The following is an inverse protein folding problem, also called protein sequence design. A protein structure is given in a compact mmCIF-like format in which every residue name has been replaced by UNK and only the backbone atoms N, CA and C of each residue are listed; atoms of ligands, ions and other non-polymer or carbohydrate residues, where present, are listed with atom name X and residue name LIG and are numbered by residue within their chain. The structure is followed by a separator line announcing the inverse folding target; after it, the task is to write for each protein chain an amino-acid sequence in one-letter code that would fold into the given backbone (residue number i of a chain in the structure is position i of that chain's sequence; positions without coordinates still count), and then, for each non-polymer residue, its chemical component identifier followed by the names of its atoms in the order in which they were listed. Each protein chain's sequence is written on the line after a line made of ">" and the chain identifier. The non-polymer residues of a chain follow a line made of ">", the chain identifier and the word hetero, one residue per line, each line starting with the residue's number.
data_IF_663734822395
#
_entry.id   IF_663734822395
#
_cell.length_a   1.000
_cell.length_b   1.000
_cell.length_c   1.000
_cell.angle_alpha   90.00
_cell.angle_beta   90.00
_cell.angle_gamma   90.00
#
_symmetry.space_group_name_H-M   'P 1'
#
loop_
_entity.id
_entity.type
_entity.pdbx_description
1 polymer ?
#
# COMPACT_ATOMS: atom_id res chain seq x y z
N UNK A 1 3.28 1.20 18.17
CA UNK A 1 4.59 1.15 17.66
C UNK A 1 5.22 2.25 17.26
N UNK A 2 5.98 3.16 17.59
CA UNK A 2 6.93 4.42 17.15
C UNK A 2 7.62 3.32 16.12
N UNK A 3 7.75 3.23 14.80
CA UNK A 3 8.56 2.81 13.98
C UNK A 3 10.14 3.64 14.17
N UNK A 4 10.76 2.80 14.68
CA UNK A 4 12.21 2.90 14.98
C UNK A 4 12.91 2.63 13.72
N UNK A 5 13.12 3.91 12.47
CA UNK A 5 13.96 3.71 11.29
C UNK A 5 15.34 4.23 11.34
N UNK A 6 16.12 2.96 10.71
CA UNK A 6 17.98 3.45 10.92
C UNK A 6 18.00 4.56 10.22
N UNK A 7 19.07 5.14 11.06
CA UNK A 7 19.36 6.60 10.69
C UNK A 7 20.02 6.49 8.83
N UNK A 8 20.52 5.50 8.55
CA UNK A 8 20.07 5.61 7.01
C UNK A 8 19.03 5.32 6.38
N UNK A 9 17.84 4.49 6.79
CA UNK A 9 17.47 4.47 6.00
C UNK A 9 15.83 5.78 5.91
N UNK A 10 16.18 6.29 7.31
CA UNK A 10 15.58 7.66 7.00
C UNK A 10 15.89 8.74 5.92
N UNK A 11 17.23 8.74 5.83
CA UNK A 11 17.68 9.65 4.97
C UNK A 11 17.48 9.00 3.93
N UNK A 12 17.83 7.70 3.31
CA UNK A 12 17.00 7.24 2.09
C UNK A 12 15.69 7.69 1.41
N UNK A 13 14.99 7.65 2.58
CA UNK A 13 13.39 7.80 2.32
C UNK A 13 13.10 9.34 2.46
N UNK A 14 13.87 9.85 3.01
CA UNK A 14 13.79 11.84 3.05
C UNK A 14 14.40 11.89 1.55
N UNK A 15 15.73 11.16 1.32
CA UNK A 15 16.02 11.99 -0.11
C UNK A 15 15.36 11.41 -0.77
N UNK A 16 14.44 10.17 -1.29
CA UNK A 16 13.56 9.91 -1.88
C UNK A 16 12.15 10.96 -1.98
N UNK A 17 11.62 11.24 -1.13
CA UNK A 17 10.55 11.73 -0.64
C UNK A 17 10.61 13.37 -1.87
N UNK A 18 11.96 13.76 -1.36
CA UNK A 18 12.59 15.16 -1.61
C UNK A 18 12.93 15.48 -3.03
N UNK A 19 13.14 14.12 -3.87
CA UNK A 19 13.39 14.51 -5.22
C UNK A 19 11.74 13.57 -5.98
N UNK A 20 11.45 12.72 -5.22
CA UNK A 20 9.69 12.06 -6.02
C UNK A 20 8.64 13.14 -5.77
N UNK A 21 8.34 14.00 -4.51
CA UNK A 21 7.37 14.71 -4.08
C UNK A 21 7.49 15.97 -5.46
N UNK A 22 8.25 16.61 -5.64
CA UNK A 22 8.61 17.97 -6.79
C UNK A 22 7.71 17.61 -7.94
N UNK A 23 8.77 16.10 -8.04
CA UNK A 23 8.28 15.52 -9.90
C UNK A 23 7.04 15.09 -10.00
N UNK A 24 6.50 14.58 -8.59
CA UNK A 24 4.92 14.22 -8.83
C UNK A 24 4.09 15.15 -8.92
N UNK A 25 4.82 16.66 -7.94
CA UNK A 25 3.79 18.01 -8.30
C UNK A 25 3.95 18.63 -9.64
N UNK A 26 5.15 18.45 -10.47
CA UNK A 26 5.14 19.17 -11.54
C UNK A 26 4.46 18.23 -12.24
N UNK A 27 4.51 16.63 -12.26
CA UNK A 27 3.94 15.99 -13.51
C UNK A 27 2.34 16.13 -12.93
N UNK A 28 1.84 16.50 -11.48
CA UNK A 28 0.31 16.39 -11.16
C UNK A 28 0.21 17.81 -11.86
N UNK A 29 0.76 19.11 -12.32
CA UNK A 29 0.69 20.41 -12.78
C UNK A 29 0.37 20.22 -14.23
N UNK A 30 1.95 19.76 -14.77
CA UNK A 30 1.56 19.43 -16.20
C UNK A 30 0.28 18.39 -16.85
N UNK A 31 0.10 17.68 -15.74
CA UNK A 31 -0.91 16.93 -16.51
C UNK A 31 -2.45 17.29 -16.48
N UNK A 32 -1.97 19.03 -15.94
CA UNK A 32 -3.27 19.90 -15.78
C UNK A 32 -3.03 20.72 -17.60
N UNK A 33 -3.16 20.17 -18.25
CA UNK A 33 -3.23 20.25 -19.46
C UNK A 33 -5.11 20.49 -19.61
N UNK A 34 -5.39 22.03 -19.41
CA UNK A 34 -5.93 22.58 -19.71
C UNK A 34 -6.80 22.18 -21.31
N UNK A 35 -7.31 20.73 -21.42
CA UNK A 35 -7.79 20.66 -22.30
C UNK A 35 -9.17 21.06 -22.70
N UNK A 36 -9.15 22.05 -23.70
CA UNK A 36 -10.66 23.21 -23.54
C UNK A 36 -11.66 22.33 -23.78
N UNK A 37 -12.69 22.14 -23.09
CA UNK A 37 -13.90 21.03 -23.20
C UNK A 37 -14.35 21.52 -24.41
N UNK A 38 -14.75 20.62 -25.76
CA UNK A 38 -14.90 20.61 -27.08
C UNK A 38 -16.50 20.49 -26.82
N UNK A 39 -16.91 20.27 -25.41
CA UNK A 39 -18.29 20.00 -25.02
C UNK A 39 -19.11 21.47 -24.46
N UNK A 40 -20.57 21.26 -25.39
CA UNK A 40 -21.30 22.71 -25.13
C UNK A 40 -21.75 22.56 -23.70
N UNK A 41 -21.04 22.16 -22.89
CA UNK A 41 -21.81 22.22 -21.77
C UNK A 41 -21.95 23.76 -20.26
N UNK A 42 -23.10 23.85 -20.04
CA UNK A 42 -23.37 25.61 -19.30
C UNK A 42 -22.54 25.09 -18.31
N UNK A 43 -21.73 24.62 -17.54
CA UNK A 43 -20.64 24.74 -16.60
C UNK A 43 -18.99 25.49 -17.27
N UNK A 44 -19.10 25.21 -18.41
CA UNK A 44 -17.89 25.96 -19.65
C UNK A 44 -18.02 27.23 -20.05
N UNK A 45 -17.08 27.76 -19.23
CA UNK A 45 -16.86 29.29 -20.09
C UNK A 45 -16.10 29.44 -21.16
N UNK A 46 -15.62 28.33 -21.89
CA UNK A 46 -14.87 28.03 -23.28
C UNK A 46 -15.56 28.66 -23.92
N UNK A 47 -15.17 28.82 -25.41
CA UNK A 47 -15.32 28.91 -26.63
C UNK A 47 -16.59 27.62 -26.72
N UNK A 48 -16.07 26.88 -26.96
CA UNK A 48 -17.16 25.84 -26.92
C UNK A 48 -18.33 25.54 -26.08
N UNK A 49 -18.04 26.02 -24.99
CA UNK A 49 -19.06 25.94 -23.85
C UNK A 49 -20.16 26.26 -24.04
N UNK A 50 -21.46 26.40 -23.40
CA UNK A 50 -22.41 27.24 -23.50
C UNK A 50 -22.72 27.43 -22.34
N UNK A 51 -22.58 27.93 -21.28
CA UNK A 51 -22.62 28.92 -20.23
C UNK A 51 -23.38 30.38 -20.49
N UNK A 52 -23.08 30.72 -21.65
CA UNK A 52 -23.58 31.95 -21.90
C UNK A 52 -24.90 32.16 -22.33
N UNK A 53 -25.42 30.90 -23.54
CA UNK A 53 -26.63 30.60 -23.81
C UNK A 53 -27.85 30.02 -22.45
N UNK A 54 -26.80 29.25 -21.85
CA UNK A 54 -27.71 29.16 -20.48
C UNK A 54 -27.77 30.73 -19.82
N UNK A 55 -26.95 31.33 -18.95
CA UNK A 55 -27.09 32.44 -18.04
C UNK A 55 -27.96 33.35 -19.29
N UNK A 56 -28.02 33.62 -20.29
CA UNK A 56 -28.69 34.79 -21.28
C UNK A 56 -30.24 34.16 -21.32
N UNK A 57 -30.45 32.64 -20.73
CA UNK A 57 -32.11 32.31 -20.86
C UNK A 57 -32.12 32.62 -19.52
N UNK A 58 -31.81 32.41 -18.49
CA UNK A 58 -32.04 33.20 -16.85
C UNK A 58 -32.36 34.41 -17.18
N UNK A 59 -31.51 35.55 -17.84
CA UNK A 59 -31.65 37.03 -18.17
C UNK A 59 -32.89 37.29 -18.98
N UNK A 60 -33.26 36.32 -19.82
CA UNK A 60 -34.21 36.46 -20.53
C UNK A 60 -35.55 35.97 -19.73
N UNK A 61 -35.71 35.80 -18.78
CA UNK A 61 -36.53 35.55 -17.56
C UNK A 61 -37.33 33.97 -17.89
N UNK A 62 -36.52 33.39 -18.82
CA UNK A 62 -36.76 31.66 -18.91
C UNK A 62 -36.87 31.17 -17.58
N UNK A 63 -37.58 29.98 -17.09
CA UNK A 63 -37.22 29.00 -15.91
C UNK A 63 -36.07 27.96 -16.26
N UNK A 64 -34.87 28.32 -16.49
CA UNK A 64 -33.68 27.47 -17.10
C UNK A 64 -33.02 27.36 -15.78
N UNK A 65 -32.91 25.89 -15.82
CA UNK A 65 -32.40 24.65 -14.66
C UNK A 65 -31.47 23.85 -15.15
N UNK A 66 -30.52 23.43 -14.64
CA UNK A 66 -29.46 22.55 -15.20
C UNK A 66 -30.60 21.06 -14.68
N UNK A 67 -30.24 19.72 -15.67
CA UNK A 67 -30.63 18.57 -15.73
C UNK A 67 -29.15 17.87 -15.35
N UNK A 68 -29.38 16.93 -14.17
CA UNK A 68 -28.29 16.40 -14.02
C UNK A 68 -28.29 14.88 -13.88
N UNK A 69 -30.11 14.19 -13.29
CA UNK A 69 -30.27 12.94 -13.15
C UNK A 69 -30.88 12.64 -14.61
N UNK A 70 -31.40 10.97 -14.05
CA UNK A 70 -31.72 10.43 -15.67
C UNK A 70 -32.62 10.75 -16.10
N UNK A 71 -32.87 10.42 -17.50
CA UNK A 71 -34.22 10.91 -17.93
C UNK A 71 -35.26 10.29 -17.42
N UNK A 72 -35.60 9.03 -16.72
CA UNK A 72 -36.45 8.72 -16.13
C UNK A 72 -36.83 9.73 -15.27
N UNK A 73 -36.55 10.31 -14.50
CA UNK A 73 -36.84 11.19 -13.36
C UNK A 73 -37.23 12.60 -13.83
N UNK A 74 -37.39 12.66 -15.27
CA UNK A 74 -37.71 14.08 -16.02
C UNK A 74 -39.38 14.11 -15.05
N UNK A 75 -39.44 15.77 -15.57
CA UNK A 75 -40.68 15.90 -14.90
C UNK A 75 -42.41 14.95 -15.44
N UNK A 76 -43.23 14.72 -14.75
CA UNK A 76 -44.40 14.40 -15.10
C UNK A 76 -45.25 14.85 -16.33
N UNK A 77 -45.18 16.07 -15.85
CA UNK A 77 -46.01 17.64 -16.37
C UNK A 77 -45.06 17.41 -17.92
N UNK A 78 -44.86 17.26 -19.01
CA UNK A 78 -43.80 17.41 -19.88
C UNK A 78 -44.41 18.20 -20.70
N UNK A 79 -45.73 18.75 -20.70
CA UNK A 79 -45.86 20.14 -21.57
C UNK A 79 -45.64 21.30 -20.79
N UNK A 80 -45.08 21.93 -22.17
CA UNK A 80 -44.67 23.63 -21.63
C UNK A 80 -43.18 23.12 -21.00
N UNK A 81 -42.43 21.79 -20.88
CA UNK A 81 -40.77 21.78 -20.75
C UNK A 81 -40.25 21.11 -21.64
N UNK A 82 -39.27 21.96 -22.08
CA UNK A 82 -38.00 21.67 -23.05
C UNK A 82 -36.80 21.10 -22.55
N UNK A 83 -36.26 19.75 -23.06
CA UNK A 83 -34.95 19.28 -22.58
C UNK A 83 -33.95 19.79 -23.47
N UNK A 84 -32.67 20.80 -23.12
CA UNK A 84 -31.76 21.01 -23.91
C UNK A 84 -30.87 19.84 -24.06
N UNK A 85 -30.19 19.21 -25.15
CA UNK A 85 -29.30 17.99 -25.05
C UNK A 85 -28.51 18.73 -25.97
N UNK A 86 -27.39 19.54 -25.35
CA UNK A 86 -26.30 19.94 -26.25
C UNK A 86 -25.25 18.88 -26.78
N UNK A 87 -24.96 18.30 -27.63
CA UNK A 87 -24.37 17.33 -27.92
C UNK A 87 -24.09 16.12 -26.75
N UNK A 88 -24.59 15.28 -26.20
CA UNK A 88 -24.89 14.55 -25.92
C UNK A 88 -24.11 13.61 -26.20
N UNK A 89 -22.95 13.51 -24.93
CA UNK A 89 -21.38 12.62 -25.07
C UNK A 89 -21.82 10.78 -24.71
N UNK A 90 -22.32 11.03 -23.39
CA UNK A 90 -22.60 9.50 -22.97
C UNK A 90 -23.71 8.68 -24.09
N UNK A 91 -23.14 7.83 -24.01
CA UNK A 91 -24.06 6.56 -24.78
C UNK A 91 -25.27 6.38 -23.98
N UNK A 92 -26.60 6.51 -24.45
CA UNK A 92 -27.52 6.29 -23.63
C UNK A 92 -27.81 5.03 -23.35
N UNK A 93 -28.14 4.33 -22.34
CA UNK A 93 -29.13 2.83 -22.00
C UNK A 93 -30.41 2.67 -22.75
N UNK A 94 -30.74 1.43 -22.52
CA UNK A 94 -32.02 1.24 -22.87
C UNK A 94 -32.99 2.23 -22.10
N UNK A 95 -33.16 1.84 -20.76
CA UNK A 95 -33.94 2.76 -20.16
C UNK A 95 -34.29 4.62 -20.51
N UNK A 96 -33.25 5.12 -20.63
CA UNK A 96 -32.48 6.33 -20.94
C UNK A 96 -33.42 6.58 -22.14
N UNK A 97 -33.68 5.86 -22.70
CA UNK A 97 -34.27 5.69 -24.50
C UNK A 97 -35.76 5.94 -24.25
N UNK A 98 -36.34 4.76 -23.15
CA UNK A 98 -37.67 4.81 -23.30
C UNK A 98 -38.17 5.67 -22.79
N UNK A 99 -37.74 6.28 -21.26
CA UNK A 99 -37.39 7.67 -21.17
C UNK A 99 -37.69 8.87 -21.83
N UNK A 100 -37.28 8.93 -22.25
CA UNK A 100 -37.06 9.83 -23.25
C UNK A 100 -37.90 10.09 -24.52
N UNK A 101 -38.69 8.82 -25.49
CA UNK A 101 -39.11 8.90 -26.39
C UNK A 101 -40.89 9.22 -24.93
N UNK A 102 -40.99 8.48 -24.08
CA UNK A 102 -42.01 8.86 -22.99
C UNK A 102 -42.27 10.59 -22.67
N UNK A 103 -41.29 10.94 -22.61
CA UNK A 103 -41.34 12.20 -22.17
C UNK A 103 -41.94 13.24 -23.57
N UNK A 104 -41.24 12.91 -24.69
CA UNK A 104 -42.19 13.30 -25.91
C UNK A 104 -43.21 13.11 -25.94
N UNK A 105 -43.40 12.05 -26.28
CA UNK A 105 -44.64 11.52 -25.88
C UNK A 105 -46.22 12.20 -25.17
N UNK A 106 -45.39 12.29 -24.25
CA UNK A 106 -46.15 13.26 -22.96
C UNK A 106 -46.54 14.81 -23.50
N UNK A 107 -45.80 15.33 -24.60
CA UNK A 107 -45.83 16.27 -24.90
C UNK A 107 -44.87 17.52 -24.79
N UNK A 108 -43.66 16.21 -23.62
CA UNK A 108 -42.13 17.23 -23.81
C UNK A 108 -41.25 17.69 -25.15
N UNK A 109 -40.83 18.55 -25.19
CA UNK A 109 -40.03 19.52 -26.34
C UNK A 109 -38.55 18.35 -26.44
N UNK A 110 -37.94 18.27 -26.70
CA UNK A 110 -36.69 17.95 -27.16
C UNK A 110 -35.80 18.97 -27.97
N UNK A 111 -34.77 19.74 -27.54
CA UNK A 111 -33.84 20.46 -28.67
C UNK A 111 -32.74 19.70 -28.56
N UNK A 112 -31.74 18.84 -29.33
CA UNK A 112 -31.35 17.61 -29.39
C UNK A 112 -29.94 17.91 -30.44
N UNK A 113 -28.53 18.46 -30.44
CA UNK A 113 -27.43 18.80 -31.16
C UNK A 113 -26.85 17.69 -31.49
N UNK A 114 -26.14 17.39 -32.44
CA UNK A 114 -24.89 17.28 -33.32
C UNK A 114 -25.13 15.73 -33.84
N UNK A 115 -23.78 15.33 -33.75
CA UNK A 115 -23.89 13.97 -34.62
C UNK A 115 -24.62 12.49 -34.38
N UNK A 116 -24.51 12.77 -32.78
CA UNK A 116 -25.25 11.28 -31.62
C UNK A 116 -26.68 11.21 -31.37
N UNK A 117 -27.60 12.06 -32.20
CA UNK A 117 -28.58 12.15 -31.78
C UNK A 117 -29.85 11.22 -32.27
N UNK A 118 -29.64 10.02 -32.98
CA UNK A 118 -29.51 9.20 -33.53
C UNK A 118 -29.85 7.92 -32.41
N UNK A 119 -29.06 7.98 -31.70
CA UNK A 119 -28.99 7.20 -29.88
C UNK A 119 -30.13 7.73 -29.32
N UNK A 120 -30.38 8.68 -29.04
CA UNK A 120 -31.29 9.18 -28.20
C UNK A 120 -32.68 8.76 -28.53
N UNK A 121 -33.70 9.28 -29.83
CA UNK A 121 -34.76 9.20 -30.61
C UNK A 121 -34.20 8.49 -31.89
N UNK A 122 -35.24 7.09 -31.89
CA UNK A 122 -35.28 6.37 -32.95
C UNK A 122 -35.75 6.85 -33.91
N UNK A 123 -36.57 7.43 -34.43
CA UNK A 123 -36.55 7.98 -35.31
C UNK A 123 -35.66 9.20 -36.34
N UNK A 124 -34.77 9.34 -35.82
CA UNK A 124 -33.71 10.50 -36.53
C UNK A 124 -33.07 9.44 -37.11
N UNK A 125 -32.12 9.56 -38.36
CA UNK A 125 -31.35 8.79 -38.80
C UNK A 125 -30.16 9.67 -39.54
N UNK A 126 -29.18 9.68 -39.10
CA UNK A 126 -27.90 11.00 -39.46
C UNK A 126 -26.69 10.26 -40.21
N UNK A 127 -26.00 11.39 -40.83
CA UNK A 127 -25.18 10.28 -40.98
C UNK A 127 -23.52 11.67 -40.64
N UNK A 128 -23.22 10.71 -40.12
CA UNK A 128 -21.79 11.84 -39.23
C UNK A 128 -20.87 12.37 -40.44
N UNK A 129 -20.75 13.99 -40.94
CA UNK A 129 -19.78 14.58 -41.36
C UNK A 129 -18.75 14.29 -41.15
N UNK A 130 -17.48 13.79 -41.52
CA UNK A 130 -16.19 12.85 -40.70
C UNK A 130 -15.18 14.75 -40.91
N UNK A 131 -15.18 15.24 -41.53
CA UNK A 131 -14.42 16.57 -41.82
C UNK A 131 -15.88 18.12 -41.92
N UNK A 132 -16.05 18.20 -40.70
CA UNK A 132 -16.34 19.35 -40.37
C UNK A 132 -15.82 20.54 -40.78
N UNK A 133 -16.61 21.66 -41.47
CA UNK A 133 -15.95 23.11 -41.65
C UNK A 133 -15.39 23.48 -40.75
N UNK A 134 -14.52 24.08 -39.99
CA UNK A 134 -13.69 24.51 -38.93
C UNK A 134 -14.51 25.94 -38.94
N UNK A 135 -14.77 26.67 -39.74
CA UNK A 135 -15.56 27.74 -40.04
C UNK A 135 -16.82 27.33 -40.45
N UNK A 136 -17.89 28.15 -39.25
CA UNK A 136 -19.72 28.10 -39.45
C UNK A 136 -19.97 28.85 -40.52
N UNK A 137 -20.59 28.24 -41.42
CA UNK A 137 -21.04 29.03 -43.01
C UNK A 137 -22.29 29.48 -42.53
N UNK A 138 -23.28 30.43 -43.41
CA UNK A 138 -24.19 30.85 -43.29
C UNK A 138 -25.02 30.21 -44.16
N UNK A 139 -26.48 30.40 -43.77
CA UNK A 139 -27.77 28.86 -43.70
C UNK A 139 -28.81 30.09 -44.05
N UNK A 140 -29.14 30.22 -45.45
CA UNK A 140 -30.59 31.10 -45.29
C UNK A 140 -31.96 29.87 -45.07
N UNK A 141 -32.72 30.38 -44.62
CA UNK A 141 -34.36 29.67 -44.15
C UNK A 141 -34.85 28.82 -45.34
N UNK A 142 -34.72 27.50 -45.20
CA UNK A 142 -35.57 26.66 -46.52
C UNK A 142 -36.69 27.47 -46.23
N UNK A 143 -37.48 27.79 -45.55
CA UNK A 143 -38.89 27.46 -45.17
C UNK A 143 -39.24 28.58 -44.00
N UNK A 144 -40.33 29.56 -44.08
CA UNK A 144 -40.70 29.88 -43.04
C UNK A 144 -41.66 29.59 -41.80
N UNK A 145 -41.22 29.61 -41.02
CA UNK A 145 -41.80 29.24 -39.79
C UNK A 145 -41.46 29.46 -38.51
N UNK A 146 -42.27 29.20 -37.55
CA UNK A 146 -41.87 29.58 -35.90
C UNK A 146 -40.47 29.78 -35.68
N UNK A 147 -39.44 28.25 -36.02
CA UNK A 147 -38.08 28.51 -36.28
C UNK A 147 -37.07 29.25 -37.07
N UNK A 148 -37.48 29.69 -38.33
CA UNK A 148 -36.67 30.65 -39.28
C UNK A 148 -37.17 31.83 -38.88
N UNK A 149 -38.18 32.50 -38.16
CA UNK A 149 -38.72 33.67 -37.62
C UNK A 149 -37.39 34.58 -37.68
N UNK A 150 -36.25 34.45 -36.98
CA UNK A 150 -34.71 34.85 -36.76
C UNK A 150 -34.12 34.99 -38.37
N UNK A 151 -34.06 34.78 -39.29
CA UNK A 151 -33.63 34.43 -40.55
C UNK A 151 -32.53 33.88 -40.84
N UNK A 152 -31.19 34.45 -41.30
CA UNK A 152 -30.51 33.80 -41.55
C UNK A 152 -29.36 33.14 -40.41
N UNK A 153 -28.82 32.12 -40.63
CA UNK A 153 -27.94 31.43 -39.54
C UNK A 153 -26.88 31.06 -39.52
N UNK A 154 -25.98 31.09 -38.89
CA UNK A 154 -24.42 30.58 -38.81
C UNK A 154 -24.25 28.94 -38.22
N UNK A 155 -23.65 28.12 -38.75
CA UNK A 155 -23.46 26.96 -38.52
C UNK A 155 -22.24 26.13 -38.88
N UNK A 156 -21.41 25.34 -37.95
CA UNK A 156 -20.72 24.09 -38.68
C UNK A 156 -21.69 23.17 -38.60
N UNK A 157 -22.08 22.53 -39.54
CA UNK A 157 -22.49 21.33 -39.68
C UNK A 157 -21.58 20.23 -38.70
N UNK A 158 -21.98 19.32 -38.25
CA UNK A 158 -21.10 17.76 -37.54
C UNK A 158 -21.96 16.80 -38.13
N UNK A 159 -23.09 16.12 -38.65
CA UNK A 159 -23.78 15.49 -39.39
C UNK A 159 -24.81 16.21 -39.73
N UNK A 160 -26.01 15.53 -40.99
CA UNK A 160 -26.60 15.55 -42.05
C UNK A 160 -28.12 14.79 -41.87
N UNK A 161 -28.83 15.04 -41.57
CA UNK A 161 -30.05 14.29 -41.79
C UNK A 161 -30.32 13.23 -42.73
N UNK A 162 -30.46 12.50 -42.46
CA UNK A 162 -30.64 11.06 -43.96
C UNK A 162 -31.94 10.65 -43.90
N UNK A 163 -33.11 10.53 -42.77
CA UNK A 163 -33.69 9.81 -43.16
C UNK A 163 -34.80 10.52 -44.05
N UNK A 164 -35.46 9.53 -44.70
CA UNK A 164 -36.46 10.19 -45.85
C UNK A 164 -37.88 10.14 -45.81
N UNK A 165 -38.33 10.03 -44.90
CA UNK A 165 -39.77 10.49 -44.53
C UNK A 165 -40.35 11.86 -44.50
N UNK A 166 -41.60 12.15 -45.16
CA UNK A 166 -42.12 13.45 -45.03
C UNK A 166 -42.48 13.79 -43.81
N UNK A 167 -42.46 13.00 -42.16
CA UNK A 167 -42.99 13.28 -41.17
C UNK A 167 -42.43 14.36 -40.32
N UNK A 168 -41.05 14.54 -41.12
CA UNK A 168 -40.17 15.85 -40.77
C UNK A 168 -40.30 17.46 -41.35
N UNK A 169 -40.22 18.27 -40.40
CA UNK A 169 -40.17 19.51 -41.45
C UNK A 169 -38.51 20.11 -41.57
N UNK A 170 -37.88 20.35 -42.76
CA UNK A 170 -37.09 21.33 -42.71
C UNK A 170 -36.91 22.82 -43.02
N UNK A 171 -36.36 22.98 -41.56
CA UNK A 171 -36.15 24.80 -41.78
C UNK A 171 -35.10 25.02 -42.46
N UNK A 172 -34.11 24.76 -42.14
CA UNK A 172 -32.26 24.94 -43.19
C UNK A 172 -32.00 23.79 -43.48
N UNK A 173 -31.21 23.80 -44.60
CA UNK A 173 -30.60 23.34 -45.53
C UNK A 173 -29.17 23.52 -45.80
N UNK A 174 -28.12 22.35 -46.24
CA UNK A 174 -26.78 22.90 -46.97
C UNK A 174 -26.80 21.88 -48.15
N UNK A 175 -26.96 22.63 -49.32
CA UNK A 175 -26.73 21.93 -50.74
C UNK A 175 -27.81 20.95 -50.64
N UNK A 176 -28.89 20.72 -50.30
CA UNK A 176 -30.00 19.68 -50.13
C UNK A 176 -30.06 18.83 -49.15
N UNK A 177 -29.23 19.04 -48.00
CA UNK A 177 -28.77 18.06 -47.04
C UNK A 177 -29.56 19.19 -45.88
N UNK A 178 -30.78 18.35 -45.38
CA UNK A 178 -31.40 18.73 -44.35
C UNK A 178 -30.18 19.12 -43.03
N UNK A 179 -30.00 20.60 -42.04
CA UNK A 179 -29.10 20.66 -41.26
C UNK A 179 -29.82 21.04 -39.79
N UNK A 180 -31.23 21.86 -39.88
CA UNK A 180 -32.34 21.82 -38.73
C UNK A 180 -33.58 21.33 -38.81
N UNK A 181 -34.14 20.20 -38.56
CA UNK A 181 -35.16 19.76 -38.51
C UNK A 181 -36.35 19.31 -37.24
N UNK A 182 -37.19 19.75 -37.46
CA UNK A 182 -38.57 19.76 -36.70
C UNK A 182 -39.08 18.12 -36.58
N UNK A 183 -39.33 16.97 -35.95
CA UNK A 183 -40.31 15.91 -35.95
C UNK A 183 -40.73 15.89 -34.80
N UNK A 184 -42.33 15.62 -35.19
CA UNK A 184 -43.02 15.74 -34.23
C UNK A 184 -43.52 14.15 -33.84
N UNK A 185 -43.48 13.84 -32.56
CA UNK A 185 -43.87 12.56 -31.95
C UNK A 185 -44.58 12.59 -30.28
N UNK A 186 -45.93 11.68 -31.25
CA UNK A 186 -47.03 11.69 -30.24
C UNK A 186 -47.53 13.47 -30.31
N UNK A 187 -47.50 13.53 -28.55
CA UNK A 187 -48.15 15.35 -28.28
C UNK A 187 -47.00 16.25 -28.40
N UNK A 188 -45.87 15.45 -28.12
CA UNK A 188 -44.46 16.62 -28.34
C UNK A 188 -43.99 16.85 -29.53
N UNK A 189 -42.20 17.52 -29.29
CA UNK A 189 -41.55 17.52 -30.83
C UNK A 189 -40.36 17.45 -30.27
N UNK A 190 -39.38 17.08 -31.23
CA UNK A 190 -37.96 17.24 -31.00
C UNK A 190 -37.30 17.98 -32.56
N UNK A 191 -36.75 18.95 -32.19
CA UNK A 191 -35.52 19.94 -32.98
C UNK A 191 -34.49 19.49 -33.07
N UNK A 192 -33.85 18.99 -34.17
CA UNK A 192 -32.54 18.68 -34.04
C UNK A 192 -31.64 19.62 -34.80
N UNK A 193 -30.87 19.67 -34.23
CA UNK A 193 -29.66 20.84 -35.26
C UNK A 193 -28.34 20.37 -35.65
N UNK A 194 -27.64 19.68 -36.68
CA UNK A 194 -26.34 19.31 -36.64
C UNK A 194 -25.45 19.69 -36.52
N UNK A 195 -25.22 20.96 -35.73
CA UNK A 195 -23.95 21.43 -34.84
C UNK A 195 -24.51 21.65 -33.75
N UNK A 196 -23.71 21.56 -32.27
CA UNK A 196 -23.90 22.69 -31.07
C UNK A 196 -23.11 23.94 -31.29
N UNK A 197 -22.69 24.28 -32.55
CA UNK A 197 -22.19 25.46 -33.07
C UNK A 197 -23.29 27.16 -32.62
N UNK A 198 -23.96 27.00 -33.00
CA UNK A 198 -25.16 28.29 -32.70
C UNK A 198 -25.40 28.11 -31.05
N UNK A 199 -25.61 27.31 -30.53
CA UNK A 199 -25.51 27.45 -28.98
C UNK A 199 -24.55 27.87 -27.57
N UNK A 200 -23.55 27.71 -28.76
CA UNK A 200 -21.78 27.95 -27.69
C UNK A 200 -21.86 29.01 -27.38
N UNK A 201 -20.91 29.59 -26.48
CA UNK A 201 -20.27 30.77 -26.23
C UNK A 201 -19.72 31.49 -27.22
N UNK A 202 -19.36 31.01 -27.67
CA UNK A 202 -18.46 31.72 -29.07
C UNK A 202 -19.67 31.51 -30.62
N UNK A 203 -20.49 30.89 -30.40
CA UNK A 203 -21.31 31.08 -31.55
C UNK A 203 -22.83 31.93 -31.52
N UNK A 204 -22.95 32.02 -29.82
CA UNK A 204 -24.42 32.75 -29.88
C UNK A 204 -24.27 34.33 -29.85
N UNK A 205 -23.32 34.93 -30.29
CA UNK A 205 -23.38 35.78 -30.59
C UNK A 205 -23.30 36.40 -32.36
N UNK A 206 -23.20 35.16 -33.17
CA UNK A 206 -23.44 35.21 -34.55
C UNK A 206 -24.71 35.31 -35.25
N UNK A 207 -24.63 35.35 -36.22
CA UNK A 207 -25.85 36.19 -36.92
C UNK A 207 -27.26 35.07 -36.79
N UNK A 208 -28.47 35.31 -36.20
CA UNK A 208 -29.60 34.74 -36.16
C UNK A 208 -29.15 33.53 -34.90
N UNK A 209 -28.31 32.87 -34.85
CA UNK A 209 -28.34 32.04 -33.53
C UNK A 209 -28.56 32.27 -32.37
N UNK A 210 -29.17 33.18 -31.48
CA UNK A 210 -29.68 33.78 -30.94
C UNK A 210 -31.35 32.87 -31.68
N UNK A 211 -31.61 33.96 -32.10
CA UNK A 211 -32.95 33.55 -32.50
C UNK A 211 -33.26 32.30 -32.69
N UNK A 212 -32.41 31.58 -33.74
CA UNK A 212 -32.69 29.99 -33.73
C UNK A 212 -32.86 29.25 -31.98
N UNK A 213 -32.10 29.98 -31.59
CA UNK A 213 -32.55 29.06 -30.00
C UNK A 213 -33.51 29.53 -28.89
N UNK A 214 -33.85 30.55 -29.39
CA UNK A 214 -34.90 31.51 -28.26
C UNK A 214 -36.12 30.52 -29.17
N UNK A 215 -36.01 30.59 -30.85
CA UNK A 215 -37.61 30.01 -31.19
C UNK A 215 -37.67 28.03 -31.81
N UNK A 216 -36.65 27.47 -31.09
CA UNK A 216 -36.74 26.35 -30.96
C UNK A 216 -36.91 25.80 -29.50
N UNK A 217 -36.51 26.94 -28.36
CA UNK A 217 -37.13 26.21 -26.58
C UNK A 217 -38.75 27.60 -26.87
N UNK A 218 -39.15 28.22 -27.50
CA UNK A 218 -40.62 28.69 -27.45
C UNK A 218 -40.50 30.18 -26.43
N UNK A 219 -41.56 30.71 -25.90
CA UNK A 219 -41.40 32.32 -25.40
C UNK A 219 -41.63 31.84 -23.90
N UNK A 220 -40.69 32.95 -23.76
CA UNK A 220 -40.35 32.86 -22.08
C UNK A 220 -41.68 33.29 -21.17
N UNK A 221 -41.48 32.66 -20.29
CA UNK A 221 -43.20 32.38 -19.39
C UNK A 221 -44.03 31.37 -19.85
N UNK A 222 -43.87 30.37 -20.71
CA UNK A 222 -44.61 29.56 -21.15
C UNK A 222 -43.93 28.21 -20.92
N UNK A 223 -42.37 28.31 -21.19
CA UNK A 223 -41.93 27.21 -21.09
C UNK A 223 -41.14 26.81 -20.25
N UNK A 224 -40.61 25.86 -19.38
CA UNK A 224 -39.34 25.42 -18.92
C UNK A 224 -38.61 25.18 -19.35
N UNK A 225 -37.26 25.22 -18.88
CA UNK A 225 -36.25 24.66 -19.85
C UNK A 225 -35.13 24.19 -18.93
N UNK A 226 -34.78 22.60 -19.65
CA UNK A 226 -34.30 21.87 -18.58
C UNK A 226 -32.63 21.54 -19.46
N UNK A 227 -31.59 21.73 -19.09
CA UNK A 227 -30.47 22.03 -19.90
C UNK A 227 -30.17 20.78 -19.52
N UNK A 228 -29.35 19.79 -20.40
CA UNK A 228 -29.01 18.53 -19.85
C UNK A 228 -27.51 18.38 -19.34
N UNK A 229 -27.32 18.08 -18.39
CA UNK A 229 -25.74 17.93 -18.28
C UNK A 229 -25.52 16.31 -17.64
N UNK A 230 -26.03 15.61 -17.76
CA UNK A 230 -26.16 14.17 -17.36
C UNK A 230 -25.63 13.55 -18.25
N UNK A 231 -25.59 13.47 -19.51
CA UNK A 231 -25.09 12.93 -20.45
C UNK A 231 -23.72 13.82 -20.79
N UNK A 232 -23.13 14.67 -20.39
CA UNK A 232 -21.34 15.40 -20.65
C UNK A 232 -20.80 15.00 -19.60
N UNK A 233 -21.25 13.42 -18.26
CA UNK A 233 -20.55 13.05 -17.33
C UNK A 233 -20.83 13.35 -16.00
N UNK A 234 -22.06 13.90 -16.00
CA UNK A 234 -22.53 14.33 -14.69
C UNK A 234 -23.49 13.04 -14.27
N UNK A 235 -23.19 11.70 -14.67
CA UNK A 235 -23.47 10.51 -14.28
C UNK A 235 -22.50 10.52 -12.83
N UNK A 236 -23.47 10.12 -11.54
CA UNK A 236 -23.05 9.45 -10.61
C UNK A 236 -22.01 8.57 -10.36
N UNK A 237 -21.74 8.36 -11.47
CA UNK A 237 -20.93 6.52 -11.35
C UNK A 237 -19.23 7.11 -11.39
N UNK A 238 -18.60 6.28 -10.01
CA UNK A 238 -17.51 6.17 -9.21
C UNK A 238 -16.74 6.23 -10.32
N UNK A 239 -17.14 4.94 -11.25
CA UNK A 239 -15.86 4.56 -12.14
C UNK A 239 -15.54 5.18 -13.38
N UNK A 240 -16.47 5.93 -13.99
CA UNK A 240 -16.36 7.07 -14.74
C UNK A 240 -14.96 7.64 -14.22
N UNK A 241 -15.41 8.49 -13.36
CA UNK A 241 -14.45 9.21 -11.86
C UNK A 241 -12.95 8.68 -12.18
N UNK A 242 -12.67 7.31 -11.85
CA UNK A 242 -11.76 6.49 -11.64
C UNK A 242 -10.96 6.30 -12.94
N UNK A 243 -11.57 6.71 -14.08
CA UNK A 243 -11.12 6.54 -15.00
C UNK A 243 -10.26 7.66 -16.03
N UNK A 244 -11.23 8.83 -15.96
CA UNK A 244 -10.91 10.29 -16.12
C UNK A 244 -10.22 10.81 -15.67
N UNK A 245 -10.23 10.93 -14.02
CA UNK A 245 -9.29 11.57 -13.08
C UNK A 245 -8.11 11.04 -13.49
N UNK A 246 -6.80 11.90 -12.93
CA UNK A 246 -5.78 11.11 -12.70
C UNK A 246 -5.03 10.29 -11.35
N UNK A 247 -6.27 10.21 -10.86
CA UNK A 247 -6.50 9.37 -9.57
C UNK A 247 -5.92 7.61 -9.43
N UNK A 248 -6.24 7.29 -10.51
CA UNK A 248 -5.17 5.67 -11.03
C UNK A 248 -3.53 5.84 -11.29
N UNK A 249 -3.17 7.17 -11.63
CA UNK A 249 -1.47 7.69 -11.54
C UNK A 249 -1.43 7.97 -9.59
N UNK A 250 -2.31 8.42 -9.04
CA UNK A 250 -2.11 8.33 -7.68
C UNK A 250 -2.14 7.19 -6.91
N UNK A 251 -2.69 6.02 -7.20
CA UNK A 251 -2.83 4.58 -6.65
C UNK A 251 -1.33 4.01 -7.04
N UNK A 252 -1.61 3.97 -8.38
CA UNK A 252 0.10 3.73 -8.62
C UNK A 252 1.24 4.32 -7.84
N UNK A 253 0.96 5.70 -7.84
CA UNK A 253 2.02 6.38 -7.08
C UNK A 253 2.38 5.71 -5.61
N UNK A 254 0.95 5.45 -5.15
CA UNK A 254 1.20 5.12 -3.35
C UNK A 254 1.67 3.90 -3.64
N UNK A 255 1.26 2.74 -4.39
CA UNK A 255 1.20 1.79 -4.65
C UNK A 255 3.48 1.59 -4.57
N UNK A 256 3.99 1.96 -5.65
CA UNK A 256 5.48 2.10 -5.60
C UNK A 256 6.21 2.46 -4.24
N UNK A 257 5.47 3.42 -3.71
CA UNK A 257 6.06 4.19 -2.33
C UNK A 257 5.77 2.56 -1.20
N UNK A 258 4.35 2.17 -1.31
CA UNK A 258 3.88 1.02 -0.33
C UNK A 258 5.50 -0.03 -0.72
N UNK A 259 5.51 -0.34 -2.33
CA UNK A 259 6.45 -1.05 -2.49
C UNK A 259 8.05 -0.99 -2.23
N UNK A 260 8.52 -0.25 -2.16
CA UNK A 260 9.95 0.80 -1.57
C UNK A 260 10.17 0.77 0.01
N UNK A 261 9.14 0.87 0.43
CA UNK A 261 8.76 0.83 1.55
C UNK A 261 8.78 -0.75 2.27
N UNK A 262 8.25 -1.75 1.70
CA UNK A 262 8.16 -3.33 1.93
C UNK A 262 9.74 -3.56 1.53
N UNK A 263 10.24 -3.11 0.20
CA UNK A 263 11.85 -3.65 -0.21
C UNK A 263 12.61 -3.48 1.17
N UNK A 264 12.59 -1.91 1.44
CA UNK A 264 13.20 -1.53 2.76
C UNK A 264 13.63 -2.80 4.09
N UNK A 265 12.03 -3.17 4.43
CA UNK A 265 12.00 -3.43 5.61
C UNK A 265 11.98 -5.12 4.98
N UNK A 266 12.01 -5.55 3.74
CA UNK A 266 12.59 -7.01 2.97
C UNK A 266 14.46 -7.34 3.43
N UNK A 267 14.74 -6.34 3.60
CA UNK A 267 16.18 -6.71 3.95
C UNK A 267 16.08 -6.77 5.48
N UNK A 268 16.22 -8.22 5.71
CA UNK A 268 16.72 -8.43 6.71
C UNK A 268 18.14 -8.12 7.77
N UNK A 269 16.83 -7.29 8.93
CA UNK A 269 17.77 -6.48 10.00
C UNK A 269 17.96 -7.38 11.36
N UNK A 270 18.50 -8.72 11.07
CA UNK A 270 18.81 -9.55 12.29
C UNK A 270 20.12 -9.28 13.04
N UNK A 271 20.42 -8.56 14.57
CA UNK A 271 21.32 -8.86 15.06
C UNK A 271 22.34 -10.15 14.45
N UNK A 272 23.12 -9.51 13.93
CA UNK A 272 24.27 -10.50 13.46
C UNK A 272 24.90 -11.56 15.04
N UNK A 273 24.50 -12.11 15.52
CA UNK A 273 25.02 -13.16 16.35
C UNK A 273 26.00 -13.21 16.18
N UNK A 274 27.13 -13.19 16.83
CA UNK A 274 28.52 -14.00 16.50
C UNK A 274 28.10 -15.66 17.07
N UNK A 275 28.79 -16.20 16.05
CA UNK A 275 28.63 -17.64 16.78
C UNK A 275 29.69 -18.06 18.10
N UNK A 276 29.17 -18.08 19.52
CA UNK A 276 29.38 -18.51 20.21
C UNK A 276 31.26 -19.32 20.49
N UNK A 277 31.93 -18.70 20.51
CA UNK A 277 33.09 -19.30 20.45
C UNK A 277 33.00 -19.92 21.79
N UNK A 278 33.67 -21.95 21.07
CA UNK A 278 33.70 -22.25 22.48
C UNK A 278 34.94 -21.42 23.78
N UNK A 279 34.73 -21.93 24.68
CA UNK A 279 35.78 -21.25 26.01
C UNK A 279 36.61 -21.99 25.64
N UNK A 280 38.21 -21.24 24.95
CA UNK A 280 39.50 -22.26 25.28
C UNK A 280 40.14 -22.21 26.40
N UNK A 281 39.35 -22.93 27.60
CA UNK A 281 40.06 -22.96 28.76
C UNK A 281 39.13 -24.51 29.43
N UNK A 282 39.27 -25.22 28.71
CA UNK A 282 39.46 -26.91 29.14
C UNK A 282 40.12 -27.36 30.02
N UNK A 283 39.39 -27.11 31.55
CA UNK A 283 39.74 -27.99 32.74
C UNK A 283 40.99 -28.77 32.96
N UNK A 284 40.66 -29.85 31.74
CA UNK A 284 41.58 -30.61 31.24
C UNK A 284 42.92 -30.24 30.43
N UNK A 285 43.10 -29.02 29.96
CA UNK A 285 44.11 -28.53 28.51
C UNK A 285 45.47 -27.93 30.21
N UNK A 286 44.76 -27.66 31.21
CA UNK A 286 45.23 -26.88 32.78
C UNK A 286 45.98 -28.14 33.56
N UNK A 287 45.37 -28.98 33.79
CA UNK A 287 45.45 -30.43 34.07
C UNK A 287 46.69 -30.79 33.74
N UNK A 288 46.41 -31.36 32.06
CA UNK A 288 47.71 -32.03 31.44
C UNK A 288 49.25 -30.84 31.75
N UNK A 289 49.08 -29.38 31.37
CA UNK A 289 50.05 -28.72 31.14
C UNK A 289 50.63 -28.73 32.76
N UNK A 290 49.87 -28.95 33.76
CA UNK A 290 50.72 -28.77 34.90
C UNK A 290 51.53 -30.16 35.06
N UNK A 291 50.83 -31.26 34.69
CA UNK A 291 51.16 -32.49 35.11
C UNK A 291 52.04 -32.86 34.33
N UNK A 292 52.58 -32.46 32.86
CA UNK A 292 54.01 -32.13 31.78
C UNK A 292 54.85 -31.17 32.27
N UNK A 293 54.57 -30.35 33.37
CA UNK A 293 55.91 -29.26 34.21
C UNK A 293 56.21 -30.45 35.35
N UNK A 294 55.33 -31.11 36.05
CA UNK A 294 55.51 -31.53 37.09
C UNK A 294 56.80 -32.92 36.35
N UNK A 295 56.33 -33.66 36.03
CA UNK A 295 56.86 -34.86 34.60
C UNK A 295 58.05 -34.44 34.26
N UNK A 296 58.38 -33.09 33.42
CA UNK A 296 60.04 -32.43 32.78
C UNK A 296 60.77 -31.98 34.44
N UNK A 297 60.30 -31.61 35.41
CA UNK A 297 60.89 -31.41 36.66
C UNK A 297 61.41 -32.42 37.48
N UNK A 298 61.17 -33.72 36.81
CA UNK A 298 61.43 -34.93 38.06
C UNK A 298 61.13 -35.23 39.32
N UNK A 299 60.05 -34.26 39.73
CA UNK A 299 59.66 -33.78 41.27
C UNK A 299 58.69 -34.74 41.45
N UNK A 300 58.71 -35.88 40.86
CA UNK A 300 57.38 -36.96 41.80
C UNK A 300 57.20 -37.10 42.87
N UNK A 301 58.27 -36.90 43.94
CA UNK A 301 57.97 -36.95 45.25
C UNK A 301 57.85 -35.47 45.87
N UNK A 302 57.63 -34.07 45.28
CA UNK A 302 57.07 -32.83 45.48
C UNK A 302 55.58 -33.47 45.32
N UNK A 303 55.17 -33.99 43.94
CA UNK A 303 53.90 -34.08 43.53
C UNK A 303 52.71 -34.71 44.95
N UNK A 304 53.57 -35.63 45.41
CA UNK A 304 53.09 -36.18 46.74
C UNK A 304 52.25 -35.45 48.10
N UNK A 305 53.34 -34.58 48.00
CA UNK A 305 53.10 -33.52 49.24
C UNK A 305 52.15 -32.55 49.46
N UNK A 306 51.20 -32.45 48.56
CA UNK A 306 50.37 -31.21 48.34
C UNK A 306 49.18 -32.52 48.12
N UNK A 307 49.23 -33.36 47.66
CA UNK A 307 47.83 -34.18 48.44
C UNK A 307 48.02 -34.66 49.62
N UNK A 308 48.75 -34.83 49.94
CA UNK A 308 49.04 -36.00 51.06
C UNK A 308 48.94 -34.70 52.08
N UNK A 309 49.53 -33.32 52.59
CA UNK A 309 49.44 -32.40 53.40
C UNK A 309 47.47 -32.49 52.95
N UNK A 310 46.75 -31.86 52.05
CA UNK A 310 45.03 -31.89 51.84
C UNK A 310 44.75 -32.87 52.62
N UNK A 311 45.27 -34.29 52.61
CA UNK A 311 44.79 -35.44 53.08
C UNK A 311 45.01 -35.17 54.36
N UNK A 312 45.92 -35.00 55.15
CA UNK A 312 45.86 -35.19 56.62
C UNK A 312 45.14 -33.67 57.22
N UNK A 313 44.82 -31.89 56.33
CA UNK A 313 44.56 -31.52 57.30
C UNK A 313 42.75 -32.18 57.31
N UNK A 314 42.33 -32.81 56.40
CA UNK A 314 40.98 -32.87 56.35
C UNK A 314 40.57 -34.31 56.98
N UNK A 315 41.65 -35.10 57.08
CA UNK A 315 41.73 -36.23 58.39
C UNK A 315 41.54 -35.85 59.92
N UNK A 316 42.63 -34.82 60.24
CA UNK A 316 42.76 -34.52 61.24
C UNK A 316 41.40 -33.61 62.07
N UNK A 317 41.12 -32.54 60.94
CA UNK A 317 40.24 -31.98 61.11
C UNK A 317 38.98 -32.80 61.76
N UNK A 318 38.34 -33.84 60.55
CA UNK A 318 36.98 -34.73 60.93
C UNK A 318 37.62 -35.45 62.37
N UNK A 319 38.73 -35.65 62.50
CA UNK A 319 39.25 -36.66 63.83
C UNK A 319 38.88 -35.76 65.13
N UNK A 320 39.24 -34.53 64.67
CA UNK A 320 39.25 -33.49 65.86
C UNK A 320 40.73 -33.50 66.67
N UNK A 321 41.71 -33.83 65.62
CA UNK A 321 42.86 -34.00 66.26
C UNK A 321 43.44 -32.86 65.85
N UNK A 322 44.95 -32.13 66.35
CA UNK A 322 46.22 -31.12 66.25
C UNK A 322 46.24 -31.55 64.65
N UNK A 323 47.06 -30.65 64.22
CA UNK A 323 47.79 -30.61 62.86
C UNK A 323 48.87 -31.16 62.32
N UNK A 324 49.83 -31.54 63.13
CA UNK A 324 51.35 -31.55 64.02
C UNK A 324 51.14 -33.22 64.42
N UNK A 325 49.82 -34.00 64.40
CA UNK A 325 49.81 -35.15 64.84
C UNK A 325 50.77 -36.23 64.72
N UNK A 326 51.67 -37.28 64.90
CA UNK A 326 52.51 -38.16 64.07
C UNK A 326 51.64 -38.76 63.20
N UNK A 327 51.99 -39.50 62.49
CA UNK A 327 51.50 -40.10 61.47
C UNK A 327 50.72 -41.46 62.10
N UNK A 328 51.55 -42.42 62.99
CA UNK A 328 51.07 -43.36 63.92
C UNK A 328 50.17 -42.84 64.68
N UNK A 329 50.26 -41.58 65.21
CA UNK A 329 48.71 -41.41 65.98
C UNK A 329 47.07 -41.33 64.75
N UNK A 330 47.64 -40.14 63.81
CA UNK A 330 46.91 -40.82 63.27
C UNK A 330 46.34 -41.46 62.48
N UNK A 331 47.19 -42.60 62.26
CA UNK A 331 46.95 -44.09 61.47
C UNK A 331 45.97 -44.59 62.71
N UNK A 332 46.32 -44.46 63.70
CA UNK A 332 45.60 -45.39 65.08
C UNK A 332 44.31 -44.33 65.27
N UNK A 333 44.22 -43.21 65.02
CA UNK A 333 42.90 -42.66 65.29
C UNK A 333 42.08 -42.90 64.15
N UNK A 334 42.42 -43.29 62.90
CA UNK A 334 41.93 -43.52 61.67
C UNK A 334 41.05 -45.30 61.81
N UNK A 335 42.21 -45.96 62.59
CA UNK A 335 41.44 -46.86 63.22
C UNK A 335 40.18 -47.38 63.85
N UNK A 336 40.75 -46.53 64.98
CA UNK A 336 39.69 -46.13 66.00
C UNK A 336 38.50 -45.69 65.56
N UNK A 337 38.51 -44.98 65.25
CA UNK A 337 36.86 -44.07 64.86
C UNK A 337 36.39 -44.39 63.61
N UNK A 338 36.86 -44.61 62.81
CA UNK A 338 36.19 -45.06 61.03
C UNK A 338 36.25 -46.43 60.99
N UNK A 339 36.78 -47.25 61.78
CA UNK A 339 37.26 -48.55 61.83
C UNK A 339 37.52 -48.88 60.83
N UNK A 340 38.66 -48.56 60.03
CA UNK A 340 39.30 -48.90 58.64
C UNK A 340 40.38 -49.94 59.04
N UNK A 341 40.38 -51.43 58.25
CA UNK A 341 40.63 -52.74 58.95
C UNK A 341 42.03 -52.78 58.14
N UNK A 342 42.70 -52.02 57.12
CA UNK A 342 43.49 -52.36 56.39
C UNK A 342 44.75 -52.28 57.33
N UNK A 343 45.23 -53.80 57.49
CA UNK A 343 46.57 -53.82 57.86
C UNK A 343 47.70 -53.16 57.51
N UNK A 344 47.95 -52.32 56.14
CA UNK A 344 49.21 -52.05 55.35
C UNK A 344 48.74 -50.03 55.87
N UNK A 345 47.72 -50.09 56.91
CA UNK A 345 47.73 -48.23 56.30
C UNK A 345 48.81 -47.60 57.31
N UNK A 346 49.55 -47.70 58.73
CA UNK A 346 50.72 -47.51 59.20
C UNK A 346 52.20 -47.48 58.21
N UNK A 347 51.87 -48.52 57.45
CA UNK A 347 53.29 -48.60 56.33
C UNK A 347 53.22 -47.69 55.10
N UNK A 348 51.53 -47.50 54.88
CA UNK A 348 51.29 -46.57 53.74
C UNK A 348 51.84 -45.57 54.28
N UNK A 349 50.87 -44.74 55.27
CA UNK A 349 50.86 -43.37 56.05
C UNK A 349 52.63 -42.89 55.92
N UNK A 350 53.29 -43.50 56.69
CA UNK A 350 55.28 -43.66 56.63
C UNK A 350 55.48 -43.88 55.40
N UNK A 351 55.44 -44.59 54.30
CA UNK A 351 55.94 -44.90 53.11
C UNK A 351 55.75 -43.29 52.60
N UNK A 352 54.71 -42.56 52.39
CA UNK A 352 54.61 -41.02 51.84
C UNK A 352 54.88 -40.36 52.52
N UNK A 353 55.01 -40.27 54.21
CA UNK A 353 56.16 -39.39 54.18
C UNK A 353 57.43 -39.52 54.39
N UNK A 354 57.94 -40.39 54.55
CA UNK A 354 59.12 -40.79 53.94
C UNK A 354 60.01 -40.89 52.76
N UNK A 355 58.46 -40.29 51.87
CA UNK A 355 58.75 -40.11 50.15
C UNK A 355 58.65 -38.96 49.69
N UNK A 356 57.63 -38.21 50.62
CA UNK A 356 57.40 -36.37 50.30
C UNK A 356 59.18 -36.49 50.53
N UNK A 357 59.37 -35.02 49.69
CA UNK A 357 60.46 -34.07 48.92
C UNK A 357 61.76 -34.71 48.67
N UNK A 358 61.44 -36.48 48.60
CA UNK A 358 62.37 -37.15 47.86
C UNK A 358 62.82 -36.53 46.44
N UNK A 359 64.14 -35.98 45.47
CA UNK A 359 63.80 -35.81 44.44
C UNK A 359 64.21 -37.02 43.29
N UNK A 360 64.44 -38.42 43.75
CA UNK A 360 64.78 -39.62 43.15
C UNK A 360 63.77 -40.37 43.28
N UNK A 361 62.23 -40.25 43.49
CA UNK A 361 61.59 -41.23 43.69
C UNK A 361 60.71 -41.12 42.05
N UNK A 362 60.44 -42.87 41.68
CA UNK A 362 60.07 -43.21 40.52
C UNK A 362 58.63 -42.55 40.34
N UNK A 363 58.52 -42.53 38.86
CA UNK A 363 56.84 -42.15 38.82
C UNK A 363 55.80 -43.10 39.42
N UNK A 364 56.51 -44.14 38.88
CA UNK A 364 55.32 -45.20 38.87
C UNK A 364 54.99 -45.62 40.66
N UNK A 365 56.04 -45.34 41.50
CA UNK A 365 56.20 -45.65 42.57
C UNK A 365 55.07 -43.97 43.15
N UNK A 366 55.35 -43.13 42.91
CA UNK A 366 54.35 -42.18 43.30
C UNK A 366 52.96 -42.50 42.77
N UNK A 367 53.24 -42.82 41.72
CA UNK A 367 51.51 -42.70 41.22
C UNK A 367 50.80 -43.94 42.21
N UNK A 368 51.20 -44.94 42.55
CA UNK A 368 50.87 -46.19 43.45
C UNK A 368 50.77 -45.58 44.39
N UNK A 369 51.34 -44.93 45.34
CA UNK A 369 51.30 -44.04 46.52
C UNK A 369 50.15 -43.36 46.45
N UNK A 370 50.02 -42.08 45.56
CA UNK A 370 48.68 -41.48 45.29
C UNK A 370 47.83 -41.69 45.01
N UNK A 371 47.69 -43.20 44.16
CA UNK A 371 45.77 -44.28 44.01
C UNK A 371 45.20 -44.83 45.58
N UNK A 372 46.69 -45.06 46.28
CA UNK A 372 46.38 -45.63 47.28
C UNK A 372 45.95 -45.03 48.22
N UNK A 373 46.35 -43.37 48.47
CA UNK A 373 45.90 -42.59 49.19
C UNK A 373 44.20 -41.86 48.98
N UNK A 374 44.39 -41.69 47.30
CA UNK A 374 42.88 -41.20 47.03
C UNK A 374 41.83 -42.81 47.39
N UNK A 375 42.03 -43.78 47.08
CA UNK A 375 41.24 -44.87 48.03
C UNK A 375 40.71 -44.93 49.23
N UNK A 376 41.89 -44.42 49.91
CA UNK A 376 41.91 -44.23 51.20
C UNK A 376 40.89 -43.46 51.53
N UNK A 377 41.16 -42.02 51.00
CA UNK A 377 40.40 -40.45 51.32
C UNK A 377 38.88 -40.78 50.47
N UNK A 378 38.97 -41.99 49.63
CA UNK A 378 37.46 -42.00 49.08
C UNK A 378 36.56 -43.07 50.43
N UNK A 379 37.19 -44.13 50.62
CA UNK A 379 36.62 -45.16 51.81
C UNK A 379 36.26 -44.76 52.84
N UNK A 380 37.32 -43.43 53.47
CA UNK A 380 36.97 -42.44 54.20
C UNK A 380 35.85 -41.86 54.22
N UNK A 381 35.35 -41.07 53.45
CA UNK A 381 34.59 -40.63 52.57
C UNK A 381 35.25 -39.20 52.87
N UNK A 382 35.79 -38.85 52.92
CA UNK A 382 36.39 -37.44 53.20
C UNK A 382 36.41 -36.55 52.72
N UNK A 383 35.82 -36.46 51.32
CA UNK A 383 35.76 -35.55 50.69
C UNK A 383 33.60 -35.74 50.30
N UNK A 384 32.61 -34.55 50.45
CA UNK A 384 31.61 -34.52 50.26
C UNK A 384 31.38 -34.50 48.87
N UNK A 385 30.51 -35.59 48.36
CA UNK A 385 29.56 -35.85 46.85
C UNK A 385 29.13 -34.19 46.50
N UNK A 386 28.92 -33.18 46.64
CA UNK A 386 28.59 -31.97 46.53
C UNK A 386 29.75 -31.08 45.57
N UNK A 387 30.94 -31.84 45.48
CA UNK A 387 32.04 -31.28 44.33
C UNK A 387 32.02 -31.95 43.32
N UNK A 388 31.04 -33.20 43.36
CA UNK A 388 30.85 -34.32 42.13
C UNK A 388 29.93 -33.91 40.83
N UNK A 389 29.16 -33.22 41.82
CA UNK A 389 28.12 -32.42 40.98
C UNK A 389 28.30 -31.35 39.52
N UNK A 390 29.05 -30.40 40.57
CA UNK A 390 29.51 -29.35 39.57
C UNK A 390 30.21 -29.01 38.47
N UNK A 391 30.54 -30.54 38.05
CA UNK A 391 31.19 -30.88 36.84
C UNK A 391 30.18 -31.75 35.56
N UNK A 392 29.06 -32.20 36.12
CA UNK A 392 28.40 -32.78 35.94
C UNK A 392 27.14 -31.56 35.42
N UNK A 393 26.70 -30.49 35.93
CA UNK A 393 25.67 -29.52 35.38
C UNK A 393 26.08 -28.46 34.92
N UNK A 394 27.59 -28.39 34.37
CA UNK A 394 28.24 -27.30 33.43
C UNK A 394 27.79 -27.75 31.90
N UNK A 395 27.66 -29.36 31.92
CA UNK A 395 27.46 -29.53 30.54
C UNK A 395 25.56 -30.22 29.38
N UNK A 396 24.82 -29.41 30.89
CA UNK A 396 23.73 -30.09 30.16
C UNK A 396 22.60 -28.81 30.15
N UNK A 397 23.39 -27.43 30.39
CA UNK A 397 22.52 -26.31 30.38
C UNK A 397 23.41 -25.27 29.54
N UNK A 398 23.17 -24.79 27.87
CA UNK A 398 23.21 -23.90 27.42
C UNK A 398 22.44 -22.61 27.95
N UNK A 399 23.65 -21.75 28.72
CA UNK A 399 23.34 -20.01 28.92
C UNK A 399 22.32 -19.91 30.29
N UNK A 400 22.87 -20.58 31.44
CA UNK A 400 22.20 -19.72 32.83
C UNK A 400 23.09 -18.84 33.23
N UNK A 401 23.19 -17.64 32.71
CA UNK A 401 23.68 -16.55 33.43
C UNK A 401 23.55 -16.26 34.63
N UNK A 402 24.06 -16.46 35.96
CA UNK A 402 24.04 -15.91 36.89
C UNK A 402 24.07 -14.24 37.23
N UNK A 403 23.59 -13.66 37.16
CA UNK A 403 23.63 -12.57 37.68
C UNK A 403 23.89 -12.09 39.19
N UNK A 404 24.97 -11.88 39.16
CA UNK A 404 25.93 -11.41 40.47
C UNK A 404 26.04 -9.97 40.65
N UNK A 405 24.97 -8.95 41.57
CA UNK A 405 25.09 -7.57 42.17
C UNK A 405 26.74 -7.75 42.21
#
# INVERSE_FOLDING_TARGET
>A
MPLNLAKSDRRLLLWAGLVLFPIIFALAFLSKNEEKSSVPSTYSADPAGAKAAYLLLQELGYDAGRWVDAPANLPESAEGTVLVMALPTAVPMSEDRDALQSYVARGGRILITGATAELFVSQMETEIEPLPDPVGRQYKPHLLTSITRGGDIEMSPTAYWKNPSTAFLVHYEDEGRPIVVTCKVGKGEVIWWAGSGPLSNAGIRRLGNLNLLLNSIGEAGSVRVLWDEYFHGSRQSLSIYIFQTPLLWGVLQCLVVFLAVMITYSRRNGPIHPANEPSRLSPLEFVQTLGNLYRRAGSAGESLEVPYARFRSVATRRLGLPADVSTAVLAQAIRDRFGYKDPNLDSLLSRIEASCGRFDLDEKEALAMMQQLNRLTRNLKLVSQDQQENISHADRVPGAHARAN
#
